data_IF_984611349190
#
_entry.id   IF_984611349190
#
_cell.length_a   1.000
_cell.length_b   1.000
_cell.length_c   1.000
_cell.angle_alpha   90.00
_cell.angle_beta   90.00
_cell.angle_gamma   90.00
#
_symmetry.space_group_name_H-M   'P 1'
#
loop_
_entity.id
_entity.type
_entity.pdbx_description
1 polymer ?
#
# COMPACT_ATOMS: atom_id res chain seq x y z
N UNK A 1 0.73 -18.07 6.15
CA UNK A 1 -0.67 -17.47 6.22
C UNK A 1 -0.91 -16.02 6.46
N UNK A 2 -1.01 -14.88 5.49
CA UNK A 2 -1.05 -13.57 5.51
C UNK A 2 -2.66 -13.02 6.72
N UNK A 3 -2.59 -12.78 7.44
CA UNK A 3 -3.37 -12.16 8.39
C UNK A 3 -4.15 -10.95 8.09
N UNK A 4 -5.36 -10.27 7.64
CA UNK A 4 -5.73 -9.24 7.38
C UNK A 4 -6.62 -8.95 7.82
N UNK A 5 -7.17 -7.45 8.10
CA UNK A 5 -7.84 -7.07 8.84
C UNK A 5 -8.90 -5.97 7.92
N UNK A 6 -9.84 -5.58 7.88
CA UNK A 6 -10.34 -4.19 6.97
C UNK A 6 -10.64 -3.41 8.31
N UNK A 7 -10.48 -1.96 8.07
CA UNK A 7 -10.52 -0.94 9.30
C UNK A 7 -11.67 0.45 8.15
N UNK A 8 -12.21 1.61 9.04
CA UNK A 8 -12.60 2.05 8.50
C UNK A 8 -11.94 3.52 8.28
N UNK A 9 -12.38 4.41 7.18
CA UNK A 9 -11.44 5.16 6.39
C UNK A 9 -12.97 6.74 6.26
N UNK A 10 -12.82 7.39 6.22
CA UNK A 10 -13.47 8.66 6.44
C UNK A 10 -14.39 8.71 4.55
N UNK A 11 -13.38 7.42 3.67
CA UNK A 11 -13.98 7.48 2.80
C UNK A 11 -14.31 6.19 2.07
N UNK A 12 -14.69 5.43 3.32
CA UNK A 12 -14.67 3.85 3.10
C UNK A 12 -14.46 2.99 3.78
N UNK A 13 -13.65 1.80 2.96
CA UNK A 13 -12.98 0.59 4.26
C UNK A 13 -11.46 0.39 3.78
N UNK A 14 -10.63 -0.01 4.57
CA UNK A 14 -9.18 -0.74 3.80
C UNK A 14 -9.14 -1.88 3.98
N UNK A 15 -8.79 -2.94 3.53
CA UNK A 15 -8.55 -4.35 3.58
C UNK A 15 -6.78 -4.04 3.65
N UNK A 16 -6.29 -4.61 4.68
CA UNK A 16 -4.77 -4.59 5.29
C UNK A 16 -4.18 -6.08 5.70
N UNK A 17 -3.20 -6.32 4.69
CA UNK A 17 -2.76 -7.39 5.64
C UNK A 17 -1.22 -7.90 6.00
N UNK A 18 -0.81 -8.35 6.96
CA UNK A 18 0.94 -8.32 7.14
C UNK A 18 0.90 -9.82 7.78
N UNK A 19 2.08 -10.16 7.95
CA UNK A 19 3.23 -11.15 7.95
C UNK A 19 4.08 -10.91 8.59
N UNK A 20 3.77 -11.37 10.37
CA UNK A 20 5.01 -11.04 11.42
C UNK A 20 4.89 -12.45 11.79
N UNK A 21 6.76 -12.51 12.56
CA UNK A 21 6.80 -13.74 13.21
C UNK A 21 7.57 -13.15 14.77
N UNK A 22 7.80 -13.86 15.93
CA UNK A 22 8.88 -13.72 16.35
C UNK A 22 10.14 -14.48 16.51
N UNK A 23 10.93 -13.60 16.26
CA UNK A 23 12.27 -14.16 15.73
C UNK A 23 13.47 -13.64 17.16
N UNK A 24 13.83 -14.64 17.82
CA UNK A 24 14.81 -14.07 19.23
C UNK A 24 14.14 -13.61 20.33
N UNK A 25 12.98 -13.84 20.34
CA UNK A 25 12.32 -12.85 21.30
C UNK A 25 11.56 -11.61 20.78
N UNK A 26 12.16 -11.06 19.64
CA UNK A 26 11.91 -9.83 19.23
C UNK A 26 10.67 -9.77 17.72
N UNK A 27 9.90 -9.09 17.70
CA UNK A 27 8.45 -9.32 16.79
C UNK A 27 9.71 -8.34 15.09
N UNK A 28 8.84 -9.35 13.68
CA UNK A 28 9.82 -8.98 13.16
C UNK A 28 8.42 -8.94 11.84
N UNK A 29 8.03 -7.65 11.54
CA UNK A 29 7.00 -8.01 10.03
C UNK A 29 8.03 -8.38 8.37
N UNK A 30 7.41 -9.06 8.20
CA UNK A 30 7.99 -10.04 7.09
C UNK A 30 7.60 -9.00 5.40
N UNK A 31 6.19 -9.04 5.93
CA UNK A 31 5.72 -8.49 4.28
C UNK A 31 4.30 -7.98 4.96
N UNK A 32 3.53 -6.88 4.28
CA UNK A 32 2.84 -6.14 4.63
C UNK A 32 1.80 -5.70 2.89
N UNK A 33 0.97 -6.18 2.62
CA UNK A 33 -0.12 -6.35 1.77
C UNK A 33 -1.07 -5.65 1.20
N UNK A 34 -1.65 -4.36 0.09
CA UNK A 34 -3.02 -4.09 0.11
C UNK A 34 -2.78 -4.15 -1.43
N UNK A 35 -4.43 -3.61 -1.32
CA UNK A 35 -5.17 -3.68 -3.25
C UNK A 35 -4.90 -1.75 -3.55
N UNK A 36 -4.08 -1.80 -4.42
CA UNK A 36 -4.76 -0.24 -5.22
C UNK A 36 -4.50 -0.66 -6.93
N UNK A 37 -5.22 0.08 -7.65
CA UNK A 37 -5.37 0.76 -8.80
C UNK A 37 -4.12 1.50 -9.36
N UNK A 38 -4.09 1.49 -10.48
CA UNK A 38 -3.54 2.80 -11.34
C UNK A 38 -3.96 2.70 -12.60
N UNK A 39 -4.34 3.92 -13.35
CA UNK A 39 -4.52 4.21 -14.51
C UNK A 39 -3.39 5.19 -14.91
N UNK A 40 -3.10 5.55 -16.82
CA UNK A 40 -3.01 6.34 -17.23
C UNK A 40 -3.91 7.52 -17.44
N UNK A 41 -3.85 8.65 -16.96
CA UNK A 41 -4.60 9.94 -16.97
C UNK A 41 -4.26 10.84 -17.98
N UNK A 42 -3.31 11.08 -18.91
CA UNK A 42 -2.70 11.49 -19.67
C UNK A 42 -0.87 11.19 -20.46
N UNK A 43 -1.10 11.11 -21.72
CA UNK A 43 0.38 10.49 -22.43
C UNK A 43 0.51 11.30 -23.29
N UNK A 44 1.76 11.68 -23.27
CA UNK A 44 2.40 12.98 -24.13
C UNK A 44 3.69 13.68 -23.20
N UNK A 45 3.79 15.09 -23.93
CA UNK A 45 5.32 15.75 -23.28
C UNK A 45 3.97 16.70 -22.34
N UNK A 46 4.79 17.20 -21.50
CA UNK A 46 4.54 18.36 -20.45
C UNK A 46 5.81 18.95 -21.15
N UNK A 47 5.29 20.39 -21.36
CA UNK A 47 6.00 21.93 -21.88
C UNK A 47 6.81 22.77 -20.78
N UNK A 48 7.49 23.10 -20.56
CA UNK A 48 8.49 24.27 -19.39
C UNK A 48 8.61 25.91 -19.78
N UNK A 49 8.72 26.75 -19.59
CA UNK A 49 9.40 27.94 -20.03
C UNK A 49 10.87 28.18 -20.32
N UNK A 50 11.73 28.53 -20.99
CA UNK A 50 13.21 28.76 -21.32
C UNK A 50 12.93 29.61 -20.22
N UNK A 51 14.53 29.78 -19.21
CA UNK A 51 14.85 30.63 -18.72
C UNK A 51 15.93 31.77 -19.08
#
# INVERSE_FOLDING_TARGET
>A
VTKSVCFGHPSGTLKVGAQASQIDGQWAVQKVTMSRSARILMEGWIRVPKV
#
